data_IF_232559860242
#
_entry.id   IF_232559860242
#
_cell.length_a   1.000
_cell.length_b   1.000
_cell.length_c   1.000
_cell.angle_alpha   90.00
_cell.angle_beta   90.00
_cell.angle_gamma   90.00
#
_symmetry.space_group_name_H-M   'P 1'
#
loop_
_entity.id
_entity.type
_entity.pdbx_description
1 polymer ?
#
# COMPACT_ATOMS: atom_id res chain seq x y z
N UNK A 1 -29.44 -8.05 -16.81
CA UNK A 1 -29.28 -7.01 -15.83
C UNK A 1 -30.10 -6.33 -15.41
N UNK A 2 -31.08 -6.19 -14.91
CA UNK A 2 -32.03 -4.60 -15.00
C UNK A 2 -31.00 -3.88 -14.00
N UNK A 3 -30.89 -2.61 -14.39
CA UNK A 3 -29.90 -1.40 -13.42
C UNK A 3 -31.18 -0.26 -13.06
N UNK A 4 -32.05 -0.80 -12.60
CA UNK A 4 -33.36 -0.08 -12.14
C UNK A 4 -33.89 -0.48 -10.97
N UNK A 5 -33.25 -0.97 -10.40
CA UNK A 5 -33.50 -0.96 -8.56
C UNK A 5 -33.20 0.42 -7.75
N UNK A 6 -33.50 1.75 -8.59
CA UNK A 6 -33.23 2.79 -7.24
C UNK A 6 -34.27 2.70 -5.84
N UNK A 7 -33.18 2.09 -5.17
CA UNK A 7 -33.54 2.11 -3.86
C UNK A 7 -33.77 3.48 -3.13
N UNK A 8 -33.14 4.77 -3.16
CA UNK A 8 -33.71 5.84 -2.84
C UNK A 8 -33.30 6.78 -3.94
N UNK A 9 -34.19 8.15 -3.71
CA UNK A 9 -33.90 9.55 -4.55
C UNK A 9 -33.46 10.41 -3.76
N UNK A 10 -32.15 10.90 -3.96
CA UNK A 10 -31.29 11.99 -2.74
C UNK A 10 -31.36 13.48 -3.80
N UNK A 11 -31.81 14.42 -3.25
CA UNK A 11 -31.34 15.66 -3.42
C UNK A 11 -29.71 16.36 -3.67
N UNK A 12 -28.90 15.18 -3.33
CA UNK A 12 -27.53 15.70 -3.25
C UNK A 12 -26.88 14.79 -2.55
N UNK A 13 -25.45 14.35 -3.76
CA UNK A 13 -24.37 13.69 -3.15
C UNK A 13 -22.78 14.05 -3.08
N UNK A 14 -22.30 14.37 -2.04
CA UNK A 14 -20.92 14.41 -2.03
C UNK A 14 -19.98 13.81 -2.68
N UNK A 15 -19.42 13.57 -3.37
CA UNK A 15 -18.19 12.41 -4.04
C UNK A 15 -17.03 13.20 -3.67
N UNK A 16 -15.86 12.64 -2.87
CA UNK A 16 -14.89 12.98 -2.40
C UNK A 16 -13.84 12.47 -3.50
N UNK A 17 -12.71 13.13 -4.03
CA UNK A 17 -11.64 12.32 -4.30
C UNK A 17 -11.11 11.42 -3.36
N UNK A 18 -10.49 9.96 -3.83
CA UNK A 18 -10.04 8.79 -3.28
C UNK A 18 -8.37 9.02 -3.03
N UNK A 19 -8.12 8.86 -2.02
CA UNK A 19 -6.37 8.36 -1.81
C UNK A 19 -6.02 6.88 -1.56
N UNK A 20 -4.41 6.55 -1.88
CA UNK A 20 -4.21 5.56 -1.33
C UNK A 20 -4.20 5.07 -0.04
N UNK A 21 -4.69 3.78 0.61
CA UNK A 21 -4.47 4.05 2.05
C UNK A 21 -5.33 4.66 3.03
N UNK A 22 -6.14 5.09 2.78
CA UNK A 22 -7.09 5.73 3.92
C UNK A 22 -7.47 5.05 5.17
N UNK A 23 -6.33 5.04 6.05
CA UNK A 23 -6.23 4.18 7.34
C UNK A 23 -7.17 5.06 8.60
N UNK A 24 -7.59 4.73 9.26
CA UNK A 24 -7.55 4.80 10.85
C UNK A 24 -6.64 5.87 11.54
N UNK A 25 -6.70 6.84 12.01
CA UNK A 25 -5.93 7.15 12.72
C UNK A 25 -4.87 6.72 13.96
N UNK A 26 -5.47 5.90 15.25
CA UNK A 26 -5.06 4.72 15.23
C UNK A 26 -4.53 3.89 15.16
N UNK A 27 -4.45 3.05 13.60
CA UNK A 27 -4.20 2.18 13.24
C UNK A 27 -2.53 2.70 12.54
N UNK A 28 -2.86 4.11 11.77
CA UNK A 28 -1.91 4.86 11.74
C UNK A 28 -0.61 4.63 12.35
N UNK A 29 -0.98 5.60 13.57
CA UNK A 29 0.24 5.57 15.06
C UNK A 29 0.74 4.44 15.18
N UNK A 30 -0.23 3.09 15.22
CA UNK A 30 0.35 1.74 15.75
C UNK A 30 1.76 1.43 14.21
N UNK A 31 0.91 1.71 12.96
CA UNK A 31 1.80 1.75 12.04
C UNK A 31 2.97 2.31 12.17
N UNK A 32 2.86 3.14 12.18
CA UNK A 32 4.58 4.57 12.43
C UNK A 32 5.28 3.81 13.49
N UNK A 33 4.42 3.29 14.85
CA UNK A 33 5.27 2.17 16.12
C UNK A 33 6.14 0.77 15.50
N UNK A 34 5.71 0.34 14.55
CA UNK A 34 6.09 -0.86 13.82
C UNK A 34 7.25 -0.75 12.70
N UNK A 35 6.69 0.35 11.68
CA UNK A 35 7.77 0.93 11.08
C UNK A 35 9.13 1.43 11.88
N UNK A 36 9.32 2.12 12.38
CA UNK A 36 10.21 2.82 13.61
C UNK A 36 11.26 1.17 14.34
N UNK A 37 10.15 0.30 14.67
CA UNK A 37 11.16 -1.07 15.38
C UNK A 37 11.52 -1.48 14.24
N UNK A 38 11.31 -1.98 12.66
CA UNK A 38 11.74 -2.40 12.02
C UNK A 38 12.65 -1.83 11.17
N UNK A 39 13.05 -0.53 11.09
CA UNK A 39 14.25 -0.15 11.05
C UNK A 39 15.37 -0.23 11.84
N UNK A 40 14.87 0.10 12.86
CA UNK A 40 16.35 -0.38 13.75
C UNK A 40 16.57 -1.61 14.08
N UNK A 41 15.91 -2.82 13.69
CA UNK A 41 16.42 -4.11 13.55
C UNK A 41 17.40 -4.11 11.93
N UNK A 42 16.56 -3.60 10.75
CA UNK A 42 17.24 -3.37 9.55
C UNK A 42 18.41 -2.08 9.09
N UNK A 43 18.05 -1.35 9.86
CA UNK A 43 19.97 -0.75 10.48
C UNK A 43 20.62 -1.74 10.80
N UNK A 44 20.51 -2.19 11.93
CA UNK A 44 21.62 -2.67 12.87
C UNK A 44 22.24 -4.05 12.21
N UNK A 45 21.86 -4.66 11.43
CA UNK A 45 21.66 -5.85 10.27
C UNK A 45 22.81 -5.30 8.73
N UNK A 46 22.26 -4.04 8.26
CA UNK A 46 22.75 -3.00 7.67
C UNK A 46 24.69 -2.42 7.84
N UNK A 47 24.44 -2.03 8.98
CA UNK A 47 25.65 -1.83 9.85
C UNK A 47 26.39 -3.29 10.25
N UNK A 48 25.83 -4.31 10.72
CA UNK A 48 26.77 -5.55 10.95
C UNK A 48 27.46 -6.25 9.32
N UNK A 49 26.68 -5.36 8.16
CA UNK A 49 27.02 -5.90 7.05
C UNK A 49 27.88 -5.33 6.15
N UNK A 50 28.34 -3.98 6.70
CA UNK A 50 28.85 -3.24 6.55
C UNK A 50 28.27 -2.16 5.20
N UNK A 51 27.12 -1.88 5.38
CA UNK A 51 26.37 -1.28 4.03
C UNK A 51 25.96 0.02 4.84
N UNK A 52 27.22 1.00 5.19
CA UNK A 52 27.05 1.99 5.82
C UNK A 52 26.00 2.79 4.88
N UNK A 53 26.43 3.54 3.84
CA UNK A 53 25.58 4.26 2.93
C UNK A 53 24.08 3.82 2.59
N UNK A 54 24.37 2.58 2.81
CA UNK A 54 22.39 1.74 2.37
C UNK A 54 22.09 2.01 3.81
N UNK A 55 22.82 1.79 4.80
CA UNK A 55 22.09 2.33 6.25
C UNK A 55 21.52 3.65 6.61
N UNK A 56 22.40 4.36 6.39
CA UNK A 56 22.37 5.93 6.21
C UNK A 56 21.12 6.43 5.38
N UNK A 57 20.59 6.00 3.86
CA UNK A 57 19.77 6.21 3.09
C UNK A 57 18.41 5.90 3.89
N UNK A 58 18.76 4.96 3.78
CA UNK A 58 17.09 4.04 4.39
C UNK A 58 16.79 4.75 5.98
N UNK A 59 17.94 4.93 6.81
CA UNK A 59 17.43 5.57 7.87
C UNK A 59 16.22 7.07 7.46
N UNK A 60 17.43 8.11 7.10
CA UNK A 60 16.99 9.36 6.24
C UNK A 60 15.78 9.49 5.36
N UNK A 61 15.56 8.57 4.43
CA UNK A 61 14.18 8.68 3.79
C UNK A 61 12.96 8.36 4.81
N UNK A 62 13.19 6.91 5.50
CA UNK A 62 12.27 5.99 6.38
C UNK A 62 11.62 7.31 7.82
N UNK A 63 12.84 7.97 7.90
CA UNK A 63 12.34 9.15 8.94
C UNK A 63 11.38 10.25 8.00
N UNK A 64 11.76 10.66 7.12
CA UNK A 64 11.21 11.83 6.29
C UNK A 64 9.87 11.23 5.93
N UNK A 65 9.32 9.97 5.72
CA UNK A 65 8.15 9.33 5.58
C UNK A 65 7.26 9.40 6.20
N UNK A 66 7.99 8.90 7.61
CA UNK A 66 6.76 8.61 8.97
C UNK A 66 6.43 10.62 9.65
N UNK A 67 7.30 11.03 9.24
CA UNK A 67 7.15 12.87 9.33
C UNK A 67 5.83 13.54 8.66
N UNK A 68 5.94 12.84 7.27
CA UNK A 68 4.93 12.98 6.55
C UNK A 68 3.87 12.45 6.67
N UNK A 69 3.53 10.91 6.73
CA UNK A 69 2.98 9.82 7.60
C UNK A 69 1.99 10.49 9.09
N UNK A 70 2.99 10.88 9.55
CA UNK A 70 2.09 11.89 11.05
C UNK A 70 1.71 12.83 10.63
N UNK A 71 2.41 14.02 10.00
CA UNK A 71 1.44 15.20 9.52
C UNK A 71 0.47 15.46 8.38
N UNK A 72 0.41 14.63 7.87
CA UNK A 72 -0.62 14.42 6.56
C UNK A 72 -1.81 12.96 6.38
N UNK A 73 -0.92 12.24 7.03
CA UNK A 73 -1.70 10.40 6.94
C UNK A 73 -0.97 9.86 5.88
N UNK A 74 -0.29 10.63 4.92
CA UNK A 74 0.50 10.14 3.65
C UNK A 74 2.01 10.21 3.42
N UNK A 75 2.25 9.52 2.52
CA UNK A 75 4.15 10.16 2.00
C UNK A 75 3.90 9.22 0.75
N UNK A 76 5.30 9.94 -0.14
CA UNK A 76 5.72 9.68 -1.70
C UNK A 76 5.65 8.12 -0.99
N UNK A 77 5.33 7.16 -2.15
CA UNK A 77 5.47 5.55 -2.19
C UNK A 77 4.58 4.95 -0.98
N UNK A 78 3.72 5.65 -0.38
CA UNK A 78 3.19 5.09 1.13
C UNK A 78 2.67 3.35 0.40
N UNK A 79 2.71 3.11 -0.40
CA UNK A 79 2.26 1.32 -0.84
C UNK A 79 3.58 0.60 -0.26
N UNK A 80 4.85 1.16 -0.31
CA UNK A 80 5.95 0.68 0.47
C UNK A 80 5.57 -0.04 2.15
N UNK A 81 4.30 0.61 2.93
CA UNK A 81 4.44 0.53 4.16
C UNK A 81 3.28 0.25 4.05
N UNK A 82 2.47 -0.92 3.05
CA UNK A 82 1.21 -1.28 2.75
C UNK A 82 0.96 -2.14 3.68
N UNK A 83 1.57 -3.62 4.15
CA UNK A 83 1.62 -4.03 5.56
C UNK A 83 1.05 -3.67 6.56
N UNK A 84 1.86 -2.82 6.80
CA UNK A 84 1.75 -1.69 8.13
C UNK A 84 0.00 -1.30 8.21
N UNK A 85 -0.22 -0.78 7.52
CA UNK A 85 -1.36 -0.12 7.86
C UNK A 85 -2.52 -1.23 7.06
N UNK A 86 -1.96 -2.17 6.47
CA UNK A 86 -3.54 -3.15 6.55
C UNK A 86 -3.25 -4.41 7.20
N UNK A 87 -2.78 -4.64 8.22
CA UNK A 87 -2.10 -5.49 8.87
C UNK A 87 -1.91 -6.71 8.14
N UNK A 88 -1.44 -6.70 6.99
CA UNK A 88 -0.23 -7.89 6.30
C UNK A 88 0.76 -8.56 7.01
N UNK A 89 1.20 -9.54 7.14
CA UNK A 89 2.22 -10.12 7.20
C UNK A 89 3.35 -9.96 6.35
N UNK A 90 5.03 -9.71 6.58
CA UNK A 90 5.43 -9.48 6.18
C UNK A 90 6.00 -10.99 4.66
N UNK A 91 6.07 -9.90 3.73
CA UNK A 91 6.35 -10.65 1.96
C UNK A 91 4.70 -10.88 1.34
N UNK A 92 3.28 -11.06 2.01
CA UNK A 92 2.01 -10.51 1.59
C UNK A 92 2.04 -9.89 0.67
N UNK A 93 1.63 -10.04 -0.85
CA UNK A 93 0.98 -8.44 -1.41
C UNK A 93 0.12 -7.30 -0.59
N UNK A 94 0.41 -6.13 -1.23
CA UNK A 94 -0.99 -5.41 -0.81
C UNK A 94 -2.31 -5.84 -1.10
N UNK A 95 -3.49 -5.37 -0.98
CA UNK A 95 -4.53 -5.57 -1.01
C UNK A 95 -4.89 -5.06 -2.37
N UNK A 96 -5.27 -5.74 -3.28
CA UNK A 96 -6.31 -5.74 -4.73
C UNK A 96 -7.27 -5.38 -4.78
N UNK A 97 -7.89 -4.90 -5.73
CA UNK A 97 -9.46 -4.69 -5.65
C UNK A 97 -10.21 -6.08 -5.84
N UNK A 98 -9.28 -6.96 -6.75
CA UNK A 98 -9.93 -8.38 -6.73
C UNK A 98 -10.87 -9.19 -5.13
N UNK A 99 -9.89 -8.41 -4.03
CA UNK A 99 -10.25 -9.02 -2.79
C UNK A 99 -11.45 -8.67 -2.20
N UNK A 100 -11.71 -7.14 -2.84
CA UNK A 100 -13.31 -6.69 -2.93
C UNK A 100 -13.95 -7.19 -3.37
N UNK A 101 -14.07 -8.05 -4.11
CA UNK A 101 -15.49 -8.22 -5.24
C UNK A 101 -15.71 -9.55 -4.48
N UNK A 102 -17.52 -9.90 -4.77
CA UNK A 102 -18.18 -10.51 -4.13
C UNK A 102 -17.65 -12.52 -5.24
N UNK A 103 -17.67 -13.30 -4.60
CA UNK A 103 -17.32 -14.77 -4.73
C UNK A 103 -17.90 -14.70 -6.32
N UNK A 104 -19.11 -14.27 -6.51
CA UNK A 104 -19.72 -14.62 -7.61
C UNK A 104 -19.56 -13.48 -9.03
N UNK A 105 -18.82 -12.75 -9.18
CA UNK A 105 -17.97 -11.63 -9.79
C UNK A 105 -17.87 -11.97 -10.84
N UNK A 106 -18.59 -11.45 -12.21
CA UNK A 106 -17.48 -11.71 -13.59
C UNK A 106 -17.04 -10.22 -13.78
N UNK A 107 -15.48 -10.84 -14.46
CA UNK A 107 -14.58 -10.01 -14.46
C UNK A 107 -14.65 -9.62 -16.18
N UNK A 108 -14.63 -8.42 -16.92
CA UNK A 108 -14.21 -8.56 -18.00
C UNK A 108 -13.16 -7.37 -18.61
N UNK A 109 -12.04 -8.18 -19.16
CA UNK A 109 -11.17 -6.73 -19.32
C UNK A 109 -10.69 -6.75 -21.01
N UNK A 110 -10.93 -5.24 -20.73
CA UNK A 110 -10.79 -4.60 -22.14
C UNK A 110 -9.47 -4.74 -22.68
N UNK A 111 -9.33 -5.17 -23.94
CA UNK A 111 -8.00 -4.68 -24.59
C UNK A 111 -7.43 -6.23 -23.34
N UNK A 112 -7.59 -7.06 -23.61
CA UNK A 112 -7.06 -8.30 -23.14
C UNK A 112 -5.67 -8.50 -23.16
N UNK A 113 -5.46 -8.38 -24.48
CA UNK A 113 -3.96 -8.81 -25.22
C UNK A 113 -2.94 -8.40 -24.93
N UNK A 114 -3.27 -6.80 -24.63
CA UNK A 114 -2.50 -5.28 -23.75
C UNK A 114 -2.42 -5.63 -22.42
N UNK A 115 -3.44 -5.89 -21.94
CA UNK A 115 -3.33 -5.90 -20.68
C UNK A 115 -2.75 -6.77 -19.21
N UNK A 116 -3.48 -7.74 -19.96
CA UNK A 116 -2.64 -9.36 -18.91
C UNK A 116 -1.13 -9.20 -19.32
N UNK A 117 -0.84 -9.19 -20.46
CA UNK A 117 1.17 -9.14 -20.23
C UNK A 117 1.49 -8.06 -19.69
N UNK A 118 0.72 -6.75 -19.30
CA UNK A 118 0.97 -5.49 -18.24
C UNK A 118 1.25 -5.90 -17.05
N UNK A 119 0.06 -6.82 -16.74
CA UNK A 119 -0.27 -7.03 -15.40
C UNK A 119 1.25 -8.29 -14.68
N UNK A 120 1.44 -8.88 -16.10
CA UNK A 120 2.39 -9.83 -15.52
C UNK A 120 4.21 -9.08 -15.50
N UNK A 121 3.95 -8.18 -16.29
CA UNK A 121 5.09 -7.23 -15.67
C UNK A 121 5.06 -6.56 -14.51
N UNK A 122 4.30 -6.01 -14.02
CA UNK A 122 3.89 -5.16 -12.64
C UNK A 122 3.73 -6.56 -11.61
N UNK A 123 3.25 -7.89 -11.65
CA UNK A 123 3.42 -8.34 -10.87
C UNK A 123 5.09 -8.98 -10.20
N UNK A 124 5.99 -8.76 -11.34
CA UNK A 124 7.49 -8.96 -11.00
C UNK A 124 7.80 -7.98 -10.67
N UNK A 125 8.37 -6.37 -11.17
CA UNK A 125 8.28 -5.26 -10.26
C UNK A 125 7.89 -5.10 -8.78
N UNK A 126 6.67 -5.35 -8.69
CA UNK A 126 5.93 -5.24 -7.38
C UNK A 126 6.28 -6.61 -6.13
N UNK A 127 6.52 -7.48 -6.72
CA UNK A 127 7.53 -8.56 -6.18
C UNK A 127 9.21 -8.29 -5.46
N UNK A 128 9.49 -7.53 -6.65
CA UNK A 128 10.98 -7.09 -6.38
C UNK A 128 11.07 -6.00 -5.11
N UNK A 129 9.97 -4.86 -5.23
CA UNK A 129 10.03 -3.65 -4.39
C UNK A 129 9.57 -4.63 -2.96
N UNK A 130 8.63 -5.36 -2.47
CA UNK A 130 8.54 -6.42 -1.56
C UNK A 130 9.45 -6.98 -0.67
N UNK A 131 10.77 -7.27 -1.64
CA UNK A 131 12.21 -7.86 -1.00
C UNK A 131 13.24 -6.65 -0.45
N UNK A 132 12.47 -5.69 -1.19
CA UNK A 132 13.50 -4.67 -0.23
C UNK A 132 13.55 -3.51 0.81
N UNK A 133 12.24 -3.94 1.41
CA UNK A 133 11.97 -3.24 2.35
C UNK A 133 12.39 -4.09 3.89
#
# INVERSE_FOLDING_TARGET
>A
MCIRDRVRELNLIKVYANSHYITPKPTVEQAVINIRKELEITLKKHKSENKLLEAQRLEERTKFDLEMIEATGSCAGIENYSRFLSGRKPGEPPPTLFEYFPDNTLVFVDESHVTVPQLNGMFKGDRLSLIHI
#
